data_IF_433716109977
#
_entry.id   IF_433716109977
#
_cell.length_a   1.000
_cell.length_b   1.000
_cell.length_c   1.000
_cell.angle_alpha   90.00
_cell.angle_beta   90.00
_cell.angle_gamma   90.00
#
_symmetry.space_group_name_H-M   'P 1'
#
loop_
_entity.id
_entity.type
_entity.pdbx_description
1 polymer ?
#
# COMPACT_ATOMS: atom_id res chain seq x y z
N UNK A 1 -5.74 6.00 28.69
CA UNK A 1 -5.33 6.94 28.78
C UNK A 1 -4.53 7.23 27.74
N UNK A 2 -4.37 7.88 26.19
CA UNK A 2 -3.89 7.91 25.29
C UNK A 2 -2.34 8.19 25.42
N UNK A 3 -1.38 8.28 25.37
CA UNK A 3 -0.45 8.82 24.87
C UNK A 3 0.66 8.58 23.78
N UNK A 4 1.17 9.46 23.32
CA UNK A 4 2.50 9.54 22.22
C UNK A 4 3.74 9.06 22.63
N UNK A 5 4.33 8.38 21.77
CA UNK A 5 5.54 7.83 21.65
C UNK A 5 6.31 7.97 20.52
N UNK A 6 7.42 9.04 20.92
CA UNK A 6 8.05 9.26 19.53
C UNK A 6 10.09 8.42 19.25
N UNK A 7 9.67 7.75 18.97
CA UNK A 7 11.10 6.69 19.34
C UNK A 7 11.80 7.02 18.17
N UNK A 8 13.49 7.26 18.52
CA UNK A 8 14.41 7.55 17.62
C UNK A 8 14.77 6.61 16.59
N UNK A 9 14.24 6.32 15.48
CA UNK A 9 14.07 5.39 14.13
C UNK A 9 15.19 5.24 13.54
N UNK A 10 16.44 5.03 13.80
CA UNK A 10 17.79 5.12 13.03
C UNK A 10 17.51 4.40 11.68
N UNK A 11 17.71 5.17 10.43
CA UNK A 11 17.97 5.15 8.99
C UNK A 11 16.78 4.65 8.46
N UNK A 12 15.50 4.53 9.65
CA UNK A 12 14.19 5.03 8.96
C UNK A 12 14.02 5.75 7.79
N UNK A 13 13.34 5.66 6.50
CA UNK A 13 13.82 6.27 5.46
C UNK A 13 11.91 7.03 5.49
N UNK A 14 12.23 8.35 5.88
CA UNK A 14 11.12 9.39 5.56
C UNK A 14 10.26 9.18 4.27
N UNK A 15 8.77 8.92 4.33
CA UNK A 15 7.73 9.30 3.33
C UNK A 15 6.38 9.82 3.87
N UNK A 16 5.37 10.54 2.61
CA UNK A 16 4.08 10.33 2.87
C UNK A 16 3.51 9.70 1.70
N UNK A 17 2.44 9.34 1.89
CA UNK A 17 1.09 9.08 1.48
C UNK A 17 1.68 7.55 1.10
N UNK A 18 1.90 6.87 2.08
CA UNK A 18 2.14 5.59 2.21
C UNK A 18 1.33 4.74 2.74
N UNK A 19 1.24 3.25 2.41
CA UNK A 19 0.37 2.53 3.04
C UNK A 19 0.72 1.60 4.48
N UNK A 20 -0.14 1.40 5.22
CA UNK A 20 0.41 0.89 6.18
C UNK A 20 -0.55 -0.27 6.71
N UNK A 21 -0.09 -1.73 7.18
CA UNK A 21 -0.78 -2.59 7.63
C UNK A 21 -0.19 -3.80 8.44
N UNK A 22 -1.30 -4.53 8.98
CA UNK A 22 -0.93 -5.76 10.22
C UNK A 22 -1.21 -6.83 9.15
N UNK A 23 -0.22 -8.27 9.42
CA UNK A 23 -0.70 -9.11 8.88
C UNK A 23 -1.90 -10.14 10.22
N UNK A 24 -2.24 -10.94 10.25
CA UNK A 24 -3.51 -11.54 11.00
C UNK A 24 -2.13 -12.74 11.82
N UNK A 25 -1.42 -13.26 10.67
CA UNK A 25 -0.33 -14.36 11.22
C UNK A 25 0.51 -13.69 12.77
N UNK A 26 0.94 -12.41 12.48
CA UNK A 26 2.25 -11.57 12.92
C UNK A 26 1.07 -9.94 13.37
N UNK A 27 0.65 -10.06 14.27
CA UNK A 27 -0.41 -8.56 14.39
C UNK A 27 0.80 -7.23 15.50
N UNK A 28 2.27 -7.98 15.76
CA UNK A 28 2.85 -7.36 16.51
C UNK A 28 3.85 -6.37 15.31
N UNK A 29 3.62 -6.43 14.16
CA UNK A 29 4.71 -5.66 13.05
C UNK A 29 3.81 -5.19 12.27
N UNK A 30 4.13 -3.74 11.74
CA UNK A 30 3.71 -2.92 10.71
C UNK A 30 4.75 -3.30 9.61
N UNK A 31 3.52 -3.11 8.44
CA UNK A 31 4.48 -3.50 6.92
C UNK A 31 3.76 -1.90 6.48
N UNK A 32 4.84 -1.58 5.80
CA UNK A 32 4.70 -0.26 4.88
C UNK A 32 5.27 -0.56 3.39
N UNK A 33 4.10 0.32 3.07
CA UNK A 33 4.78 0.10 1.39
C UNK A 33 4.41 1.43 0.66
N UNK A 34 5.31 1.51 0.04
CA UNK A 34 5.18 2.98 -1.28
C UNK A 34 5.15 4.34 -0.50
N UNK A 35 4.58 5.35 -0.98
CA UNK A 35 4.66 6.54 -0.71
C UNK A 35 5.94 7.64 -1.46
N UNK A 36 5.61 8.68 -1.19
CA UNK A 36 6.44 9.44 -1.90
C UNK A 36 8.04 10.03 -1.18
N UNK A 37 8.74 10.50 -1.50
CA UNK A 37 9.64 11.48 -0.99
C UNK A 37 9.77 12.63 -1.95
N UNK A 38 10.80 14.13 -1.16
CA UNK A 38 10.89 14.78 -2.37
C UNK A 38 10.89 15.04 -3.15
N UNK A 39 12.08 14.02 -4.32
CA UNK A 39 11.71 13.59 -5.58
C UNK A 39 11.46 12.21 -5.80
N UNK A 40 10.89 11.65 -5.30
CA UNK A 40 10.67 9.99 -6.27
C UNK A 40 9.25 9.40 -5.62
N UNK A 41 8.66 8.76 -5.69
CA UNK A 41 7.77 7.95 -5.30
C UNK A 41 8.76 6.27 -4.79
N UNK A 42 8.24 5.82 -4.07
CA UNK A 42 8.93 4.20 -3.50
C UNK A 42 8.05 3.15 -3.75
N UNK A 43 8.37 2.16 -4.19
CA UNK A 43 8.06 0.79 -3.79
C UNK A 43 8.42 -0.40 -2.99
N UNK A 44 9.46 0.32 -2.37
CA UNK A 44 9.85 -0.32 -1.12
C UNK A 44 9.01 -0.77 0.08
N UNK A 45 8.97 -2.53 0.11
CA UNK A 45 8.43 -2.49 1.65
C UNK A 45 9.48 -2.38 2.63
N UNK A 46 8.52 -2.13 3.58
CA UNK A 46 9.55 -1.78 4.81
C UNK A 46 8.57 -3.08 5.93
N UNK A 47 8.99 -3.28 7.10
CA UNK A 47 8.51 -3.49 7.98
C UNK A 47 9.38 -3.34 9.60
N UNK A 48 8.62 -2.78 10.30
CA UNK A 48 8.37 -2.00 11.28
C UNK A 48 7.88 -2.71 12.71
N UNK A 49 9.25 -3.25 13.79
CA UNK A 49 8.67 -3.75 14.72
C UNK A 49 8.47 -3.08 16.27
N UNK A 50 7.52 -2.43 16.49
CA UNK A 50 7.67 -1.48 17.61
C UNK A 50 7.75 -1.32 19.13
N UNK A 51 7.69 -2.91 19.41
CA UNK A 51 8.28 -3.47 20.51
C UNK A 51 9.76 -3.49 20.70
N UNK A 52 10.86 -3.62 19.50
CA UNK A 52 12.07 -3.66 19.72
C UNK A 52 12.72 -2.62 19.04
N UNK A 53 11.92 -1.04 18.76
CA UNK A 53 11.95 0.24 17.86
C UNK A 53 13.36 -0.20 16.89
N UNK A 54 12.46 -1.36 15.98
CA UNK A 54 13.91 -1.61 15.10
C UNK A 54 12.73 -1.69 13.50
N UNK A 55 13.17 -1.81 12.34
CA UNK A 55 12.79 -1.82 11.31
C UNK A 55 14.35 -2.27 10.20
N UNK A 56 13.13 -2.88 9.49
CA UNK A 56 14.02 -3.98 8.35
C UNK A 56 13.47 -3.71 6.75
N UNK A 57 14.14 -3.71 5.72
CA UNK A 57 13.72 -3.93 4.05
C UNK A 57 13.67 -5.67 3.95
N UNK A 58 12.89 -6.45 3.85
CA UNK A 58 12.58 -7.61 3.86
C UNK A 58 12.99 -8.17 2.21
N UNK A 59 13.61 -8.69 2.13
CA UNK A 59 13.92 -9.37 0.79
C UNK A 59 12.45 -9.92 0.32
N UNK A 60 12.31 -9.13 -1.10
CA UNK A 60 10.47 -9.84 -1.25
C UNK A 60 11.01 -9.75 -2.91
N UNK A 61 10.35 -10.92 -3.35
CA UNK A 61 10.21 -11.21 -4.46
C UNK A 61 8.94 -10.89 -5.64
N UNK A 62 8.86 -11.53 -6.96
CA UNK A 62 7.72 -11.58 -7.92
C UNK A 62 8.03 -10.43 -8.43
N UNK A 63 6.45 -10.22 -9.14
CA UNK A 63 5.89 -8.63 -10.04
C UNK A 63 5.94 -7.37 -8.96
N UNK A 64 6.92 -6.85 -8.06
CA UNK A 64 6.50 -5.88 -7.77
C UNK A 64 5.66 -4.90 -8.39
N UNK A 65 4.90 -4.05 -8.10
CA UNK A 65 4.56 -2.98 -8.55
C UNK A 65 5.37 -1.79 -8.70
N UNK A 66 5.32 -0.61 -9.55
CA UNK A 66 5.66 0.36 -9.86
C UNK A 66 5.49 1.08 -8.63
N UNK A 67 6.81 2.32 -8.39
CA UNK A 67 6.90 3.20 -7.46
C UNK A 67 5.54 4.22 -7.70
N UNK A 68 4.79 4.50 -6.25
CA UNK A 68 3.65 5.20 -6.03
C UNK A 68 3.07 5.55 -4.85
N UNK A 69 2.07 6.59 -4.69
CA UNK A 69 1.63 7.32 -3.60
C UNK A 69 0.13 6.18 -3.76
N UNK A 70 -0.31 6.19 -2.52
CA UNK A 70 -1.17 5.94 -1.37
C UNK A 70 -2.38 7.09 -0.36
N UNK A 71 -2.67 7.47 -1.52
CA UNK A 71 -4.20 8.18 -0.80
C UNK A 71 -4.93 6.80 -0.55
N UNK A 72 -5.60 5.61 0.43
CA UNK A 72 -6.01 5.12 1.07
C UNK A 72 -6.65 3.73 -0.21
N UNK A 73 -5.52 3.78 -1.30
CA UNK A 73 -5.74 2.84 -2.04
C UNK A 73 -5.38 1.24 -1.92
N UNK A 74 -5.45 1.16 -0.37
CA UNK A 74 -5.20 -0.60 -0.28
C UNK A 74 -6.34 -1.20 0.76
N UNK A 75 -5.87 -2.39 1.34
CA UNK A 75 -6.58 -2.84 2.22
C UNK A 75 -6.21 -4.38 2.47
N UNK A 76 -6.24 -4.94 3.42
CA UNK A 76 -5.60 -6.41 3.95
C UNK A 76 -6.95 -7.40 4.66
N UNK A 77 -6.47 -8.53 4.00
CA UNK A 77 -7.00 -9.51 4.54
C UNK A 77 -6.35 -10.79 4.86
N UNK A 78 -6.58 -11.08 6.09
CA UNK A 78 -5.26 -12.49 6.23
C UNK A 78 -3.77 -11.56 6.89
N UNK A 79 -3.17 -12.46 5.73
CA UNK A 79 -1.60 -12.32 5.64
C UNK A 79 -1.25 -11.55 4.24
N UNK A 80 -2.05 -11.06 3.68
CA UNK A 80 -2.07 -10.51 2.17
C UNK A 80 -2.61 -9.25 1.94
N UNK A 81 -1.62 -8.69 1.66
CA UNK A 81 -2.04 -7.55 1.25
C UNK A 81 -2.48 -6.64 -0.36
N UNK A 82 -3.18 -5.90 -0.39
CA UNK A 82 -3.89 -5.69 -1.64
C UNK A 82 -3.66 -4.29 -1.85
N UNK A 83 -3.47 -4.19 -3.51
CA UNK A 83 -3.08 -2.99 -3.89
C UNK A 83 -3.49 -2.38 -5.60
N UNK A 84 -4.53 -1.50 -5.39
CA UNK A 84 -5.28 -1.16 -7.20
C UNK A 84 -4.86 0.18 -7.17
N UNK A 85 -4.44 0.50 -7.90
CA UNK A 85 -4.00 1.97 -8.82
C UNK A 85 -2.96 2.54 -7.87
N UNK A 86 -2.74 3.90 -7.28
CA UNK A 86 -2.18 5.06 -6.55
C UNK A 86 -1.72 5.95 -7.40
N UNK A 87 -0.90 7.11 -6.77
CA UNK A 87 -0.27 8.10 -7.60
C UNK A 87 0.50 7.85 -8.24
N UNK A 88 0.93 8.19 -9.48
CA UNK A 88 2.64 8.39 -10.12
C UNK A 88 3.06 9.88 -9.95
N UNK A 89 1.90 10.97 -10.43
CA UNK A 89 2.40 12.70 -10.13
C UNK A 89 1.68 13.38 -10.49
N UNK A 90 1.44 14.11 -9.30
CA UNK A 90 0.86 15.20 -9.41
C UNK A 90 -0.72 14.92 -9.83
N UNK A 91 -1.70 14.69 -10.46
CA UNK A 91 -2.79 14.13 -10.44
C UNK A 91 -3.15 13.08 -11.33
N UNK A 92 -2.30 12.65 -11.93
CA UNK A 92 -1.92 11.17 -12.47
C UNK A 92 -1.87 10.05 -12.28
N UNK A 93 -2.59 9.08 -12.18
CA UNK A 93 -2.80 7.63 -11.48
C UNK A 93 -1.45 6.85 -12.46
N UNK A 94 -1.25 6.06 -10.97
CA UNK A 94 -0.32 5.03 -11.83
C UNK A 94 -0.20 4.02 -12.97
N UNK A 95 0.45 3.94 -13.66
CA UNK A 95 0.31 3.32 -15.26
C UNK A 95 -0.60 1.67 -15.10
N UNK A 96 -0.22 1.10 -14.02
CA UNK A 96 -0.04 -0.01 -13.85
C UNK A 96 -1.48 -0.18 -13.31
N UNK A 97 -2.59 -0.16 -14.09
CA UNK A 97 -4.10 -0.82 -13.89
C UNK A 97 -4.87 -1.95 -13.00
N UNK A 98 -3.80 -2.43 -12.12
CA UNK A 98 -4.01 -3.71 -11.98
C UNK A 98 -4.24 -4.40 -10.75
N UNK A 99 -4.90 -5.53 -10.18
CA UNK A 99 -4.12 -5.67 -8.22
C UNK A 99 -3.35 -6.53 -8.69
N UNK A 100 -2.65 -5.93 -7.50
CA UNK A 100 -1.06 -6.09 -7.00
C UNK A 100 -1.51 -7.31 -5.66
N UNK A 101 -0.67 -7.82 -5.19
CA UNK A 101 -0.95 -8.74 -3.92
C UNK A 101 0.07 -9.04 -3.33
N UNK A 102 0.70 -8.46 -2.37
CA UNK A 102 1.32 -9.09 -1.41
C UNK A 102 1.17 -10.24 -0.55
N UNK A 103 2.23 -10.96 -0.23
CA UNK A 103 2.11 -11.88 0.97
C UNK A 103 3.15 -11.98 1.96
N UNK A 104 2.68 -11.95 2.81
CA UNK A 104 3.51 -11.36 3.87
C UNK A 104 3.82 -12.65 4.83
N UNK A 105 3.46 -13.67 4.83
CA UNK A 105 4.16 -15.13 4.94
C UNK A 105 5.55 -15.43 3.49
N UNK A 106 5.23 -15.49 2.70
CA UNK A 106 5.98 -15.81 1.18
C UNK A 106 6.78 -14.62 1.09
N UNK A 107 6.82 -13.49 1.73
CA UNK A 107 7.40 -12.30 1.00
C UNK A 107 7.51 -11.64 -0.74
N UNK A 108 6.04 -12.54 -1.03
CA UNK A 108 6.17 -12.19 -2.45
C UNK A 108 4.94 -11.70 -3.09
N UNK A 109 4.98 -10.71 -4.14
CA UNK A 109 4.19 -9.99 -4.84
C UNK A 109 3.41 -10.72 -6.05
N UNK A 110 2.17 -10.62 -5.61
CA UNK A 110 1.66 -11.50 -7.03
C UNK A 110 0.96 -10.29 -7.81
N UNK A 111 0.37 -11.02 -9.38
CA UNK A 111 -0.91 -9.92 -9.80
C UNK A 111 -1.74 -10.86 -10.17
N UNK A 112 -2.78 -11.12 -9.51
CA UNK A 112 -3.85 -12.40 -9.74
C UNK A 112 -4.21 -11.70 -10.95
N UNK A 113 -5.19 -12.15 -12.25
CA UNK A 113 -5.80 -12.55 -13.25
C UNK A 113 -7.24 -12.29 -12.40
N UNK A 114 -7.89 -10.86 -13.06
CA UNK A 114 -9.18 -10.46 -12.48
C UNK A 114 -9.79 -10.86 -13.73
N UNK A 115 -11.36 -10.28 -13.32
CA UNK A 115 -12.39 -10.69 -14.71
C UNK A 115 -13.38 -9.58 -14.51
N UNK A 116 -14.22 -8.91 -15.24
CA UNK A 116 -15.39 -8.07 -15.38
C UNK A 116 -14.45 -7.01 -15.78
N UNK A 117 -15.08 -5.69 -16.02
CA UNK A 117 -14.36 -4.22 -16.07
C UNK A 117 -14.27 -3.42 -14.60
N UNK A 118 -12.58 -3.58 -14.47
CA UNK A 118 -11.88 -2.78 -13.93
C UNK A 118 -12.20 -1.59 -13.62
N UNK A 119 -11.93 -1.00 -11.97
CA UNK A 119 -11.97 0.53 -12.45
C UNK A 119 -11.04 0.95 -13.03
N UNK A 120 -11.51 1.96 -13.57
CA UNK A 120 -10.72 3.06 -14.12
C UNK A 120 -9.33 3.93 -13.66
N UNK A 121 -8.01 3.67 -14.27
CA UNK A 121 -7.24 3.98 -13.27
C UNK A 121 -7.29 5.01 -12.60
N UNK A 122 -6.29 5.53 -11.12
CA UNK A 122 -7.16 6.56 -10.18
C UNK A 122 -6.17 6.18 -8.95
N UNK A 123 -6.30 7.70 -8.45
CA UNK A 123 -5.57 7.97 -6.72
C UNK A 123 -6.60 8.83 -6.36
N UNK A 124 -6.56 8.85 -4.53
CA UNK A 124 -6.90 9.34 -3.98
C UNK A 124 -8.62 8.82 -3.55
N UNK A 125 -8.58 7.31 -4.21
CA UNK A 125 -10.21 6.39 -3.42
C UNK A 125 -9.48 5.45 -2.05
N UNK A 126 -10.40 5.09 -2.07
CA UNK A 126 -10.65 4.46 -0.64
C UNK A 126 -10.65 2.71 -1.19
N UNK A 127 -10.12 1.52 -0.70
CA UNK A 127 -9.89 0.15 -0.65
C UNK A 127 -10.76 -0.33 0.71
N UNK A 128 -11.84 -0.64 0.90
CA UNK A 128 -12.11 -1.84 2.14
C UNK A 128 -12.58 -3.12 1.76
N UNK A 129 -11.91 -3.80 3.06
CA UNK A 129 -11.89 -5.22 3.08
C UNK A 129 -13.36 -5.59 3.89
N UNK A 130 -14.00 -6.08 3.06
CA UNK A 130 -15.29 -6.51 3.55
C UNK A 130 -15.40 -8.38 3.97
N UNK A 131 -15.54 -8.87 4.77
CA UNK A 131 -15.13 -10.05 4.90
C UNK A 131 -13.83 -10.84 3.52
N UNK A 132 -14.10 -12.02 2.93
CA UNK A 132 -12.94 -11.87 2.03
C UNK A 132 -13.24 -11.14 0.42
N UNK A 133 -13.76 -9.83 0.39
CA UNK A 133 -14.50 -9.28 -0.85
C UNK A 133 -13.60 -7.79 -0.53
N UNK A 134 -12.98 -7.08 -1.01
CA UNK A 134 -12.64 -5.93 -1.81
C UNK A 134 -13.57 -4.87 -2.20
N UNK A 135 -13.75 -3.74 -1.63
CA UNK A 135 -14.52 -3.19 -2.31
C UNK A 135 -14.07 -1.72 -2.48
N UNK A 136 -13.75 -0.79 -3.56
CA UNK A 136 -13.46 -0.09 -4.39
C UNK A 136 -14.21 1.34 -4.14
N UNK A 137 -14.29 2.50 -3.75
CA UNK A 137 -14.77 3.51 -4.17
C UNK A 137 -14.07 5.19 -4.49
N UNK A 138 -14.61 6.13 -5.01
CA UNK A 138 -14.16 7.11 -5.68
C UNK A 138 -12.95 7.73 -6.16
N UNK A 139 -11.84 8.24 -5.70
CA UNK A 139 -11.02 8.97 -6.54
C UNK A 139 -11.04 9.53 -7.39
N UNK A 140 -9.59 10.12 -8.08
CA UNK A 140 -9.51 10.86 -9.63
C UNK A 140 -8.28 10.56 -10.18
N UNK A 141 -8.32 11.39 -11.53
CA UNK A 141 -7.36 11.02 -12.63
C UNK A 141 -7.45 12.36 -13.61
N UNK A 142 -6.39 13.36 -13.40
CA UNK A 142 -6.01 14.21 -14.03
C UNK A 142 -7.25 15.47 -13.55
N UNK A 143 -8.18 15.88 -14.47
CA UNK A 143 -9.26 16.63 -13.63
C UNK A 143 -10.46 15.78 -13.41
N UNK A 144 -10.38 14.64 -13.67
CA UNK A 144 -11.84 13.86 -13.39
C UNK A 144 -11.59 12.72 -12.21
N UNK A 145 -13.49 13.32 -11.49
CA UNK A 145 -13.66 12.51 -10.51
C UNK A 145 -14.64 11.33 -10.73
N UNK A 146 -14.12 10.27 -9.43
CA UNK A 146 -15.29 9.22 -9.78
C UNK A 146 -15.73 9.11 -8.32
N UNK A 147 -17.45 8.43 -8.57
CA UNK A 147 -18.56 8.10 -7.68
C UNK A 147 -18.51 6.62 -7.81
N UNK A 148 -18.00 6.33 -8.23
CA UNK A 148 -18.08 4.58 -8.73
C UNK A 148 -17.36 3.61 -6.75
#
# INVERSE_FOLDING_TARGET
TYEWINPDWKDLLPRYEHACFTSSSDPTRIWVFGGAEQAENRNSVQVISPEGLSWKNPNVEGPCPSPRTFHTSSSAIGDKFYVFGGGEKGAEPAADNKLHVFDTISLTWMQPVTSGDPPKPRHGHTITAVGSKLFIHGGMAGSSFFSD
#
